data_IF_713373555351
#
_entry.id   IF_713373555351
#
_cell.length_a   1.000
_cell.length_b   1.000
_cell.length_c   1.000
_cell.angle_alpha   90.00
_cell.angle_beta   90.00
_cell.angle_gamma   90.00
#
_symmetry.space_group_name_H-M   'P 1'
#
loop_
_entity.id
_entity.type
_entity.pdbx_description
1 polymer ?
#
# COMPACT_ATOMS: atom_id res chain seq x y z
N UNK A 1 -10.18 -25.46 15.94
CA UNK A 1 -11.55 -25.80 15.14
C UNK A 1 -11.78 -25.20 13.75
N UNK A 2 -11.15 -26.12 13.24
CA UNK A 2 -11.68 -25.66 11.64
C UNK A 2 -12.61 -25.94 10.89
N UNK A 3 -13.47 -25.12 10.41
CA UNK A 3 -14.29 -25.32 9.41
C UNK A 3 -14.46 -25.33 7.94
N UNK A 4 -14.02 -26.77 7.68
CA UNK A 4 -14.19 -27.04 6.80
C UNK A 4 -15.12 -26.78 5.40
N UNK A 5 -15.04 -25.55 4.89
CA UNK A 5 -16.08 -25.43 3.82
C UNK A 5 -16.39 -26.70 2.45
N UNK A 6 -15.91 -27.89 2.65
CA UNK A 6 -15.83 -28.53 1.55
C UNK A 6 -16.36 -28.58 0.24
N UNK A 7 -17.14 -26.91 -0.16
CA UNK A 7 -17.55 -26.68 -1.73
C UNK A 7 -16.66 -26.16 -2.30
N UNK A 8 -15.67 -25.62 -1.35
CA UNK A 8 -14.68 -24.54 -1.94
C UNK A 8 -13.36 -25.45 -1.74
N UNK A 9 -11.99 -25.79 -2.57
CA UNK A 9 -11.00 -26.14 -2.13
C UNK A 9 -10.04 -25.03 -1.54
N UNK A 10 -10.71 -24.25 -0.73
CA UNK A 10 -9.90 -23.07 -0.25
C UNK A 10 -8.91 -23.63 1.12
N UNK A 11 -7.88 -23.32 1.02
CA UNK A 11 -7.25 -23.37 2.45
C UNK A 11 -7.74 -22.15 3.29
N UNK A 12 -7.18 -22.80 4.78
CA UNK A 12 -7.61 -21.65 5.74
C UNK A 12 -7.09 -20.59 5.56
N UNK A 13 -5.86 -19.86 4.82
CA UNK A 13 -5.65 -18.79 5.34
C UNK A 13 -6.40 -18.34 3.71
N UNK A 14 -6.81 -18.70 2.74
CA UNK A 14 -7.63 -18.45 1.88
C UNK A 14 -8.96 -18.30 1.77
N UNK A 15 -9.55 -19.10 2.89
CA UNK A 15 -11.26 -19.00 3.45
C UNK A 15 -11.06 -17.17 4.87
N UNK A 16 -9.66 -17.14 5.59
CA UNK A 16 -9.69 -16.30 6.45
C UNK A 16 -9.89 -14.82 5.60
N UNK A 17 -8.59 -14.68 4.60
CA UNK A 17 -8.80 -13.74 3.28
C UNK A 17 -10.06 -13.39 3.06
N UNK A 18 -10.60 -14.15 2.62
CA UNK A 18 -12.45 -13.93 1.95
C UNK A 18 -13.08 -13.94 3.10
N UNK A 19 -13.48 -14.32 4.25
CA UNK A 19 -14.30 -13.76 5.42
C UNK A 19 -13.55 -12.41 5.46
N UNK A 20 -12.34 -11.84 5.54
CA UNK A 20 -12.12 -10.78 5.92
C UNK A 20 -12.92 -9.55 4.75
N UNK A 21 -12.69 -9.93 3.43
CA UNK A 21 -12.84 -8.93 2.56
C UNK A 21 -14.48 -8.82 2.16
N UNK A 22 -15.25 -10.04 2.87
CA UNK A 22 -16.48 -9.92 3.04
C UNK A 22 -16.98 -8.86 4.58
N UNK A 23 -16.74 -9.53 5.68
CA UNK A 23 -16.89 -7.84 6.89
C UNK A 23 -16.21 -6.66 6.04
N UNK A 24 -15.24 -6.33 5.53
CA UNK A 24 -14.92 -5.08 4.81
C UNK A 24 -15.95 -4.18 3.87
N UNK A 25 -16.87 -5.60 3.25
CA UNK A 25 -17.80 -4.86 2.43
C UNK A 25 -18.50 -3.50 2.63
N UNK A 26 -19.07 -3.77 4.12
CA UNK A 26 -19.74 -2.73 4.55
C UNK A 26 -18.99 -1.54 4.45
N UNK A 27 -17.98 -1.50 4.51
CA UNK A 27 -16.75 -0.11 4.95
C UNK A 27 -17.06 0.44 3.77
N UNK A 28 -17.39 0.25 1.96
CA UNK A 28 -17.66 0.56 0.85
C UNK A 28 -18.93 1.35 0.92
N UNK A 29 -19.77 1.31 1.75
CA UNK A 29 -21.17 2.10 1.56
C UNK A 29 -21.21 3.69 2.73
N UNK A 30 -19.91 3.17 3.16
CA UNK A 30 -19.46 4.57 4.34
C UNK A 30 -19.40 6.17 3.14
N UNK A 31 -19.95 6.84 3.43
CA UNK A 31 -20.33 8.00 2.04
C UNK A 31 -19.50 9.04 2.79
N UNK A 32 -19.02 9.15 3.91
CA UNK A 32 -18.87 10.52 4.60
C UNK A 32 -17.46 10.27 4.69
N UNK A 33 -16.58 11.40 4.33
CA UNK A 33 -15.46 11.58 4.98
C UNK A 33 -14.96 11.67 6.57
N UNK A 34 -15.91 12.20 7.09
CA UNK A 34 -15.77 11.46 8.92
C UNK A 34 -16.00 10.37 9.33
N UNK A 35 -16.84 9.57 8.78
CA UNK A 35 -16.98 8.06 8.74
C UNK A 35 -15.37 7.40 8.42
N UNK A 36 -15.22 7.70 7.17
CA UNK A 36 -13.75 7.10 6.82
C UNK A 36 -12.67 7.72 7.51
N UNK A 37 -12.74 9.15 8.14
CA UNK A 37 -11.35 9.62 9.34
C UNK A 37 -11.53 8.28 10.19
N UNK A 38 -12.35 8.38 10.50
CA UNK A 38 -12.94 7.22 12.03
C UNK A 38 -12.17 5.87 11.35
N UNK A 39 -12.22 5.07 10.23
CA UNK A 39 -11.99 4.46 9.69
C UNK A 39 -10.00 4.27 9.35
N UNK A 40 -9.83 5.12 9.48
CA UNK A 40 -8.17 6.04 9.06
C UNK A 40 -7.88 5.86 10.55
N UNK A 41 -8.23 6.31 11.78
CA UNK A 41 -7.96 6.23 13.12
C UNK A 41 -7.71 4.22 13.50
N UNK A 42 -8.56 4.10 12.89
CA UNK A 42 -8.60 2.35 13.64
C UNK A 42 -6.85 1.76 12.59
N UNK A 43 -6.97 2.34 11.10
CA UNK A 43 -6.43 1.63 10.77
C UNK A 43 -4.75 2.05 11.02
N UNK A 44 -4.34 3.42 11.41
CA UNK A 44 -3.21 3.60 11.90
C UNK A 44 -3.10 3.25 13.28
N UNK A 45 -4.34 3.04 14.29
CA UNK A 45 -3.88 2.29 15.39
C UNK A 45 -3.27 0.68 14.92
N UNK A 46 -4.06 0.02 14.48
CA UNK A 46 -3.62 -1.40 13.90
C UNK A 46 -1.68 -1.10 12.94
N UNK A 47 -1.53 -0.44 12.55
CA UNK A 47 -0.27 -0.04 11.97
C UNK A 47 0.43 0.22 13.02
N UNK A 48 0.25 0.83 14.15
CA UNK A 48 1.33 1.29 15.49
C UNK A 48 1.28 -0.17 16.26
N UNK A 49 0.03 -0.79 16.01
CA UNK A 49 0.15 -1.77 17.05
C UNK A 49 1.14 -3.02 16.49
N UNK A 50 1.18 -3.28 14.90
CA UNK A 50 2.31 -3.69 14.41
C UNK A 50 3.23 -3.35 14.54
N UNK A 51 3.99 -2.03 14.59
CA UNK A 51 4.74 -1.60 14.62
C UNK A 51 5.61 -2.06 16.51
N UNK A 52 4.63 -1.57 17.45
CA UNK A 52 4.98 -2.02 18.63
C UNK A 52 5.71 -3.73 18.80
N UNK A 53 4.43 -4.52 18.38
CA UNK A 53 4.78 -6.16 17.90
C UNK A 53 5.88 -6.28 17.82
N UNK A 54 6.34 -5.62 16.32
CA UNK A 54 7.54 -6.05 16.09
C UNK A 54 8.77 -5.34 16.96
N UNK A 55 8.60 -4.40 17.57
CA UNK A 55 9.45 -3.71 18.92
C UNK A 55 9.55 -4.75 20.07
N UNK A 56 8.33 -5.22 20.50
CA UNK A 56 8.41 -5.90 21.79
C UNK A 56 9.06 -7.31 21.48
N UNK A 57 8.86 -7.78 19.74
CA UNK A 57 9.55 -9.08 19.34
C UNK A 57 11.25 -9.00 19.33
N UNK A 58 11.70 -7.92 19.42
CA UNK A 58 13.19 -7.64 19.25
C UNK A 58 13.45 -7.54 20.53
N UNK A 59 12.97 -6.95 21.72
CA UNK A 59 13.29 -7.09 23.38
C UNK A 59 13.40 -8.34 23.76
N UNK A 60 11.78 -9.41 23.70
CA UNK A 60 11.26 -9.86 24.41
C UNK A 60 10.92 -11.55 23.82
N UNK A 61 11.59 -11.28 22.20
CA UNK A 61 11.12 -12.23 21.26
C UNK A 61 11.68 -13.62 21.78
N UNK A 62 13.08 -13.29 22.09
CA UNK A 62 14.17 -14.49 21.96
C UNK A 62 14.86 -14.18 20.51
N UNK A 63 14.58 -13.37 20.13
CA UNK A 63 15.33 -13.70 18.66
C UNK A 63 16.52 -12.55 18.79
N UNK A 64 17.83 -13.27 18.24
CA UNK A 64 18.53 -12.53 18.51
C UNK A 64 19.44 -11.37 17.49
N UNK A 65 19.21 -10.27 17.60
CA UNK A 65 19.40 -9.00 17.04
C UNK A 65 21.21 -8.85 16.01
N UNK A 66 21.19 -10.04 15.90
CA UNK A 66 23.18 -9.98 15.70
C UNK A 66 22.97 -9.82 14.39
N UNK A 67 22.53 -9.48 12.99
CA UNK A 67 22.17 -9.43 11.88
C UNK A 67 23.52 -8.32 11.38
N UNK A 68 24.31 -8.19 10.43
CA UNK A 68 25.22 -7.24 10.05
C UNK A 68 23.99 -6.66 8.63
N UNK A 69 24.32 -5.28 8.80
CA UNK A 69 23.75 -4.38 7.60
C UNK A 69 24.64 -3.74 7.01
N UNK A 70 24.43 -4.75 5.09
CA UNK A 70 25.57 -3.82 4.21
C UNK A 70 25.42 -2.33 4.93
N UNK A 71 26.36 -1.57 4.38
CA UNK A 71 26.46 0.01 3.78
C UNK A 71 25.72 -0.01 3.18
N UNK A 72 26.33 -0.67 1.87
CA UNK A 72 25.55 -0.64 0.61
C UNK A 72 25.22 -1.71 -0.22
N UNK A 73 24.25 -1.99 -1.63
CA UNK A 73 23.81 -3.05 -2.28
C UNK A 73 23.26 -2.35 -3.26
N UNK A 74 24.07 -1.21 -4.36
CA UNK A 74 23.64 -1.17 -5.69
C UNK A 74 22.81 -2.01 -6.46
N UNK A 75 23.08 -3.05 -7.05
CA UNK A 75 22.52 -4.26 -7.60
C UNK A 75 21.15 -4.59 -7.01
N UNK A 76 21.14 -4.29 -5.82
CA UNK A 76 19.49 -4.35 -5.30
C UNK A 76 18.77 -2.90 -5.19
N UNK A 77 19.23 -2.05 -5.34
CA UNK A 77 18.32 -0.59 -5.55
C UNK A 77 17.46 -0.74 -6.86
N UNK A 78 17.38 -1.34 -7.77
CA UNK A 78 16.13 -1.23 -8.94
C UNK A 78 15.58 -2.14 -8.41
N UNK A 79 15.69 -3.19 -8.24
CA UNK A 79 14.46 -4.21 -7.70
C UNK A 79 14.01 -3.40 -6.43
N UNK A 80 14.30 -3.43 -5.29
CA UNK A 80 13.92 -2.59 -4.19
C UNK A 80 12.98 -1.41 -4.85
N UNK A 81 12.96 -0.20 -5.70
CA UNK A 81 12.98 0.64 -5.57
C UNK A 81 11.64 0.61 -5.90
N UNK A 82 10.83 -0.01 -6.58
CA UNK A 82 9.86 0.06 -6.88
C UNK A 82 8.18 -0.17 -5.45
N UNK A 83 8.83 -1.03 -4.57
CA UNK A 83 8.62 -1.47 -3.15
C UNK A 83 8.79 -0.03 -2.56
N UNK A 84 9.70 0.63 -2.19
CA UNK A 84 9.74 1.95 -1.84
C UNK A 84 8.98 2.95 -2.33
N UNK A 85 8.98 3.18 -3.55
CA UNK A 85 8.00 4.51 -4.24
C UNK A 85 6.35 3.49 -4.03
N UNK A 86 5.88 2.78 -3.84
CA UNK A 86 4.64 2.31 -3.55
C UNK A 86 4.56 2.29 -1.84
N UNK A 87 5.42 2.43 -0.86
CA UNK A 87 5.34 2.88 0.07
C UNK A 87 5.48 4.45 0.50
N UNK A 88 5.68 5.36 -0.32
CA UNK A 88 4.89 6.67 -0.45
C UNK A 88 4.19 7.09 -1.62
N UNK A 89 3.45 6.41 -1.61
CA UNK A 89 1.98 6.40 -2.88
C UNK A 89 1.25 7.04 -1.96
N UNK A 90 1.06 7.85 -2.30
CA UNK A 90 -0.27 8.60 -1.60
C UNK A 90 -1.07 9.99 -2.55
N UNK A 91 -0.75 10.03 -3.30
CA UNK A 91 -1.06 11.44 -3.79
C UNK A 91 -2.48 11.39 -4.61
N UNK A 92 -3.23 10.25 -4.79
CA UNK A 92 -4.28 10.24 -5.62
C UNK A 92 -5.32 10.59 -4.57
N UNK A 93 -4.96 10.83 -3.30
CA UNK A 93 -6.45 11.31 -1.99
C UNK A 93 -5.77 12.91 -1.70
N UNK A 94 -4.93 13.43 -2.34
CA UNK A 94 -3.95 14.84 -1.97
C UNK A 94 -5.45 16.01 -2.54
N UNK A 95 -5.95 15.83 -3.63
CA UNK A 95 -7.08 17.12 -4.01
C UNK A 95 -8.22 17.32 -2.88
N UNK A 96 -8.26 15.68 -2.59
CA UNK A 96 -9.77 15.79 -2.13
C UNK A 96 -9.56 15.93 -0.35
N UNK A 97 -7.94 15.32 0.40
CA UNK A 97 -7.71 16.09 1.62
C UNK A 97 -7.26 17.55 1.28
N UNK A 98 -7.23 18.36 0.54
CA UNK A 98 -7.30 19.84 0.34
C UNK A 98 -8.44 20.56 0.18
N UNK A 99 -9.31 20.30 -0.59
CA UNK A 99 -10.54 20.23 -0.25
C UNK A 99 -10.97 20.16 0.93
N UNK A 100 -10.87 19.18 1.37
CA UNK A 100 -11.40 18.95 3.02
C UNK A 100 -11.02 19.72 4.03
N UNK A 101 -9.74 20.12 3.82
CA UNK A 101 -9.14 20.96 4.96
C UNK A 101 -9.67 22.14 5.15
N UNK A 102 -9.72 22.49 6.73
CA UNK A 102 -10.88 23.80 7.07
C UNK A 102 -9.44 25.09 6.76
N UNK A 103 -8.55 24.74 6.87
CA UNK A 103 -7.23 25.70 6.21
C UNK A 103 -6.21 25.35 5.03
N UNK A 104 -6.26 25.18 4.02
CA UNK A 104 -5.59 24.76 2.95
C UNK A 104 -4.24 25.15 2.39
N UNK A 105 -4.38 26.39 3.26
CA UNK A 105 -3.10 27.11 3.07
C UNK A 105 -1.74 26.28 4.03
N UNK A 106 -1.91 25.61 4.97
CA UNK A 106 -1.37 24.58 5.86
C UNK A 106 -0.98 23.37 5.05
N UNK A 107 -1.38 22.76 3.92
CA UNK A 107 -1.56 21.82 3.29
C UNK A 107 0.01 21.13 3.12
N UNK A 108 1.01 21.88 2.71
CA UNK A 108 2.64 21.86 2.69
C UNK A 108 3.06 21.46 3.74
N UNK A 109 2.85 22.14 5.38
CA UNK A 109 2.96 21.72 6.40
C UNK A 109 2.70 20.37 6.82
N UNK A 110 1.13 20.30 6.31
CA UNK A 110 0.67 18.89 7.01
C UNK A 110 1.22 17.27 6.45
N UNK A 111 1.69 17.74 4.87
CA UNK A 111 2.32 16.83 4.13
C UNK A 111 3.87 16.71 4.75
N UNK A 112 4.66 17.77 5.03
CA UNK A 112 5.46 17.78 5.18
C UNK A 112 5.94 17.10 6.81
N UNK A 113 4.79 17.34 7.97
CA UNK A 113 5.12 16.45 8.79
C UNK A 113 4.44 15.05 9.01
N UNK A 114 3.75 14.82 8.39
CA UNK A 114 3.04 13.48 7.72
C UNK A 114 4.19 12.41 6.93
N UNK A 115 4.65 12.72 6.19
CA UNK A 115 5.95 12.05 5.43
C UNK A 115 7.38 11.75 6.04
N UNK A 116 7.66 12.86 6.87
CA UNK A 116 8.57 13.18 7.82
C UNK A 116 8.03 11.61 8.93
N UNK A 117 7.07 11.53 9.99
CA UNK A 117 6.81 10.88 10.14
C UNK A 117 6.49 9.41 9.76
N UNK A 118 5.99 9.29 8.68
CA UNK A 118 5.99 8.02 8.21
C UNK A 118 7.24 7.52 7.38
N UNK A 119 8.14 8.27 6.94
CA UNK A 119 9.67 8.06 6.85
C UNK A 119 10.29 7.52 7.95
N UNK A 120 10.09 8.17 9.01
CA UNK A 120 10.77 7.62 10.32
C UNK A 120 10.22 6.11 11.39
N UNK A 121 9.25 5.78 11.23
CA UNK A 121 8.25 4.86 11.65
C UNK A 121 8.80 3.87 10.27
N UNK A 122 9.72 4.12 8.65
CA UNK A 122 9.30 2.82 8.55
C UNK A 122 10.77 3.08 8.09
N UNK A 123 11.88 3.88 8.54
CA UNK A 123 13.47 3.66 8.34
C UNK A 123 12.96 2.64 9.78
N UNK A 124 12.93 2.55 11.17
CA UNK A 124 12.92 2.17 11.94
C UNK A 124 12.49 0.89 12.15
N UNK A 125 11.25 0.20 11.18
CA UNK A 125 10.99 -0.42 11.34
C UNK A 125 11.75 -1.52 10.19
N UNK A 126 12.31 -1.06 9.23
CA UNK A 126 13.33 -1.29 8.34
C UNK A 126 14.60 -2.10 9.39
N UNK A 127 15.26 -0.97 9.87
CA UNK A 127 16.18 -1.48 10.56
C UNK A 127 16.04 -2.57 12.14
N UNK A 128 15.12 -2.59 12.22
CA UNK A 128 14.49 -3.68 13.58
C UNK A 128 14.40 -4.87 12.53
N UNK A 129 13.69 -5.02 11.70
CA UNK A 129 13.57 -6.47 10.64
C UNK A 129 15.07 -6.56 10.20
N UNK A 130 15.66 -6.09 9.86
CA UNK A 130 17.06 -6.43 9.15
C UNK A 130 18.26 -6.49 10.12
N UNK A 131 17.99 -6.22 11.34
CA UNK A 131 18.88 -6.50 12.64
C UNK A 131 17.71 -8.07 13.01
N UNK A 132 16.96 -8.31 13.00
CA UNK A 132 16.40 -9.57 13.95
C UNK A 132 16.25 -10.56 12.82
N UNK A 133 16.03 -10.64 11.58
CA UNK A 133 15.73 -11.39 10.37
C UNK A 133 16.75 -11.61 9.42
N UNK A 134 17.18 -10.43 9.35
CA UNK A 134 18.30 -10.42 8.47
C UNK A 134 18.20 -10.52 7.23
N UNK A 135 18.81 -11.71 5.93
CA UNK A 135 18.56 -12.14 4.96
C UNK A 135 17.49 -13.12 5.25
N UNK A 136 16.55 -13.23 5.91
CA UNK A 136 15.84 -14.71 5.94
C UNK A 136 14.15 -13.66 6.68
N UNK A 137 14.12 -12.56 6.20
CA UNK A 137 12.62 -11.96 6.42
C UNK A 137 12.04 -12.12 4.90
N UNK A 138 10.78 -12.32 5.37
CA UNK A 138 10.08 -12.55 4.47
C UNK A 138 9.14 -11.57 4.06
N UNK A 139 8.44 -11.91 3.00
CA UNK A 139 7.95 -10.28 2.40
C UNK A 139 6.95 -9.48 3.15
N UNK A 140 6.06 -10.24 4.54
CA UNK A 140 5.72 -9.31 5.38
C UNK A 140 6.77 -9.93 6.56
N UNK A 141 7.09 -8.94 7.63
CA UNK A 141 8.40 -9.06 8.34
C UNK A 141 7.00 -9.41 9.52
N UNK A 142 5.64 -9.90 9.78
CA UNK A 142 4.40 -10.64 10.52
C UNK A 142 5.11 -11.97 10.73
N UNK A 143 5.18 -12.51 9.28
CA UNK A 143 5.46 -13.94 8.84
C UNK A 143 7.21 -14.44 9.53
N UNK A 144 7.38 -12.97 9.51
CA UNK A 144 9.14 -13.67 10.15
C UNK A 144 9.61 -13.76 11.26
N UNK A 145 7.84 -13.39 12.30
CA UNK A 145 8.29 -13.14 13.66
C UNK A 145 8.33 -14.54 14.48
N UNK A 146 8.16 -15.01 15.79
CA UNK A 146 8.10 -16.09 16.06
C UNK A 146 6.89 -17.06 16.12
N UNK A 147 6.28 -17.83 15.78
CA UNK A 147 4.87 -17.96 16.01
C UNK A 147 4.02 -18.44 16.99
N UNK A 148 5.23 -18.98 18.34
CA UNK A 148 4.60 -19.21 19.26
C UNK A 148 4.37 -17.76 20.57
N UNK A 149 4.84 -16.86 19.94
CA UNK A 149 4.45 -15.45 20.95
C UNK A 149 3.11 -15.10 21.02
N UNK A 150 2.79 -14.48 21.79
CA UNK A 150 0.89 -13.86 21.52
C UNK A 150 1.37 -13.09 20.99
N UNK A 151 2.28 -11.71 20.62
CA UNK A 151 2.62 -10.76 20.31
C UNK A 151 2.71 -10.98 18.93
N UNK A 152 2.83 -12.02 18.88
CA UNK A 152 3.02 -12.25 16.93
C UNK A 152 1.72 -12.44 16.60
N UNK A 153 0.84 -13.03 17.59
CA UNK A 153 -0.76 -13.53 17.34
C UNK A 153 -1.41 -12.26 16.74
N UNK A 154 -0.85 -11.01 17.70
CA UNK A 154 -1.72 -10.08 17.47
C UNK A 154 -1.02 -9.17 16.60
N UNK A 155 -0.16 -9.02 16.03
CA UNK A 155 0.28 -8.73 14.35
C UNK A 155 -0.25 -9.26 13.40
N UNK A 156 -0.63 -10.46 13.41
CA UNK A 156 -0.97 -11.18 12.86
C UNK A 156 -2.57 -10.86 12.55
N UNK A 157 -3.28 -10.87 13.29
CA UNK A 157 -4.49 -10.26 13.64
C UNK A 157 -4.44 -8.85 12.77
N UNK A 158 -4.07 -8.33 13.30
CA UNK A 158 -3.88 -6.51 12.71
C UNK A 158 -3.38 -6.64 11.56
N UNK A 159 -2.75 -6.89 11.13
CA UNK A 159 -2.33 -7.55 9.51
C UNK A 159 -3.59 -7.41 8.85
N UNK A 160 -4.43 -8.85 8.80
CA UNK A 160 -5.60 -9.12 8.46
C UNK A 160 -6.79 -8.11 8.41
N UNK A 161 -6.86 -7.74 10.11
CA UNK A 161 -7.74 -6.51 9.96
C UNK A 161 -7.12 -4.90 9.12
N UNK A 162 -6.10 -4.51 8.73
CA UNK A 162 -5.38 -2.98 8.28
C UNK A 162 -6.61 -3.26 7.00
N UNK A 163 -6.47 -3.75 5.65
CA UNK A 163 -6.98 -4.22 4.69
C UNK A 163 -8.35 -3.42 4.76
N UNK A 164 -9.50 -3.85 6.01
CA UNK A 164 -10.62 -3.66 5.88
C UNK A 164 -10.71 -2.23 6.27
N UNK A 165 -9.57 -1.66 6.51
CA UNK A 165 -9.74 -0.12 6.90
C UNK A 165 -9.10 0.76 6.10
N UNK A 166 -8.54 0.01 5.19
CA UNK A 166 -7.77 1.25 3.74
C UNK A 166 -8.16 0.67 2.65
N UNK A 167 -9.14 -0.23 2.64
CA UNK A 167 -9.44 -0.21 1.30
C UNK A 167 -10.27 0.89 1.23
N UNK A 168 -11.54 1.48 1.89
CA UNK A 168 -12.52 2.37 1.76
C UNK A 168 -11.69 3.59 1.41
N UNK A 169 -10.72 3.87 2.38
CA UNK A 169 -10.14 5.16 2.35
C UNK A 169 -9.63 5.12 0.90
N UNK A 170 -9.07 4.38 0.23
CA UNK A 170 -8.61 4.17 -1.24
C UNK A 170 -9.58 4.44 -2.35
N UNK A 171 -10.50 3.75 -2.02
CA UNK A 171 -11.69 3.29 -2.84
C UNK A 171 -12.48 5.29 -2.67
N UNK A 172 -12.33 5.70 -1.86
CA UNK A 172 -13.30 7.21 -1.60
C UNK A 172 -12.87 8.11 -2.52
N UNK A 173 -11.66 8.43 -3.19
CA UNK A 173 -11.46 9.50 -4.10
C UNK A 173 -12.17 8.95 -5.53
N UNK A 174 -11.93 7.49 -5.72
CA UNK A 174 -12.57 6.74 -6.98
C UNK A 174 -13.79 6.77 -6.49
N UNK A 175 -14.80 6.90 -6.29
CA UNK A 175 -15.91 6.78 -5.23
C UNK A 175 -16.91 8.54 -5.97
N UNK A 176 -15.88 9.42 -4.80
CA UNK A 176 -16.33 11.09 -5.51
C UNK A 176 -16.15 10.82 -6.84
N UNK A 177 -15.61 10.52 -7.49
CA UNK A 177 -15.48 10.67 -9.17
C UNK A 177 -16.31 9.89 -10.13
N UNK A 178 -16.95 8.79 -9.52
CA UNK A 178 -17.59 8.01 -9.92
C UNK A 178 -18.93 8.51 -9.39
N UNK A 179 -19.39 9.18 -8.69
CA UNK A 179 -20.54 10.00 -7.96
C UNK A 179 -20.73 11.44 -9.31
N UNK A 180 -19.56 11.65 -9.52
CA UNK A 180 -19.75 13.25 -10.38
C UNK A 180 -20.07 12.72 -11.50
N UNK A 181 -19.44 11.44 -12.51
CA UNK A 181 -19.76 11.33 -13.51
C UNK A 181 -21.12 10.68 -14.13
N UNK A 182 -21.58 10.14 -12.50
CA UNK A 182 -23.67 9.96 -12.47
C UNK A 182 -24.23 11.19 -13.34
N UNK A 183 -24.83 11.14 -13.81
CA UNK A 183 -26.52 12.30 -14.20
C UNK A 183 -26.68 12.75 -12.91
N UNK A 184 -26.55 13.94 -12.72
CA UNK A 184 -27.38 14.55 -11.37
C UNK A 184 -29.03 14.14 -11.74
N UNK A 185 -29.82 14.03 -13.09
CA UNK A 185 -31.00 13.71 -12.46
C UNK A 185 -31.22 12.47 -11.59
N UNK A 186 -30.64 11.26 -11.23
CA UNK A 186 -30.06 10.28 -10.97
C UNK A 186 -30.57 10.29 -9.48
N UNK A 187 -31.91 9.53 -8.65
CA UNK A 187 -32.04 9.62 -7.25
C UNK A 187 -30.47 9.10 -6.08
N UNK A 188 -30.43 10.23 -5.29
CA UNK A 188 -29.64 10.10 -4.27
C UNK A 188 -29.20 8.58 -4.14
N UNK A 189 -30.41 7.65 -3.88
CA UNK A 189 -30.25 6.35 -3.34
C UNK A 189 -29.49 5.25 -4.54
N UNK A 190 -30.20 5.56 -5.62
CA UNK A 190 -29.56 4.79 -7.11
C UNK A 190 -28.06 5.15 -7.06
N UNK A 191 -27.35 6.51 -6.84
CA UNK A 191 -26.33 6.82 -7.00
C UNK A 191 -25.31 6.11 -5.66
N UNK A 192 -25.61 5.78 -4.50
CA UNK A 192 -24.87 5.22 -3.47
C UNK A 192 -24.85 3.82 -3.85
N UNK A 193 -26.08 2.98 -4.41
CA UNK A 193 -26.32 1.98 -4.69
C UNK A 193 -25.24 1.13 -5.99
N UNK A 194 -25.13 1.96 -6.94
CA UNK A 194 -23.99 2.26 -8.04
C UNK A 194 -22.94 2.57 -7.60
N UNK A 195 -22.73 3.01 -6.66
CA UNK A 195 -21.06 3.27 -5.80
C UNK A 195 -20.78 2.14 -5.05
N UNK A 196 -21.82 1.73 -4.24
CA UNK A 196 -21.64 0.45 -2.98
C UNK A 196 -21.23 -0.40 -4.41
N UNK A 197 -21.63 -1.09 -5.00
CA UNK A 197 -22.01 -1.98 -6.20
C UNK A 197 -20.62 -2.27 -6.08
N UNK A 198 -20.46 -1.01 -7.14
CA UNK A 198 -18.72 -1.34 -7.92
C UNK A 198 -17.55 -0.94 -7.20
N UNK A 199 -18.17 -0.60 -6.48
CA UNK A 199 -16.43 -0.71 -5.13
C UNK A 199 -16.58 -2.30 -4.63
N UNK A 200 -18.04 -2.63 -4.25
CA UNK A 200 -17.94 -4.15 -4.15
C UNK A 200 -17.43 -5.36 -5.18
N UNK A 201 -17.75 -5.08 -6.30
CA UNK A 201 -17.19 -5.53 -7.40
C UNK A 201 -15.84 -5.53 -7.33
N UNK A 202 -15.26 -4.15 -7.47
CA UNK A 202 -13.57 -3.76 -7.51
C UNK A 202 -12.91 -4.27 -6.28
N UNK A 203 -13.47 -5.01 -4.86
CA UNK A 203 -12.91 -5.71 -4.04
C UNK A 203 -13.01 -7.01 -4.04
N UNK A 204 -13.90 -7.55 -4.60
CA UNK A 204 -14.34 -9.00 -4.86
C UNK A 204 -13.04 -8.96 -6.18
N UNK A 205 -13.04 -8.60 -7.24
CA UNK A 205 -11.74 -8.84 -7.75
C UNK A 205 -10.36 -8.83 -7.34
N UNK A 206 -9.99 -7.74 -6.28
CA UNK A 206 -8.59 -7.35 -5.57
C UNK A 206 -8.78 -8.77 -4.67
N UNK A 207 -9.48 -9.31 -4.40
CA UNK A 207 -9.67 -10.14 -3.47
C UNK A 207 -8.88 -11.61 -4.81
N UNK A 208 -9.84 -12.03 -5.48
CA UNK A 208 -9.95 -13.01 -6.17
C UNK A 208 -8.31 -13.10 -7.27
N UNK A 209 -7.69 -11.65 -7.70
CA UNK A 209 -5.83 -11.35 -7.56
C UNK A 209 -5.19 -11.89 -6.83
N UNK A 210 -5.38 -11.39 -5.27
CA UNK A 210 -4.66 -12.37 -4.15
C UNK A 210 -4.66 -13.26 -4.34
N UNK A 211 -5.89 -13.89 -4.23
CA UNK A 211 -6.24 -15.74 -4.49
C UNK A 211 -5.36 -16.26 -4.93
N UNK A 212 -4.94 -15.43 -6.59
CA UNK A 212 -4.38 -16.00 -7.83
C UNK A 212 -2.63 -16.17 -7.62
N UNK A 213 -2.53 -14.80 -7.41
CA UNK A 213 -1.57 -14.09 -7.58
C UNK A 213 -0.65 -14.00 -5.91
N UNK A 214 -0.87 -15.38 -4.93
CA UNK A 214 -0.27 -14.69 -3.77
C UNK A 214 1.28 -14.29 -3.34
N UNK A 215 1.97 -13.72 -4.39
CA UNK A 215 3.43 -12.93 -4.53
C UNK A 215 3.16 -11.73 -3.86
N UNK A 216 3.47 -11.48 -2.88
CA UNK A 216 2.89 -9.88 -2.16
C UNK A 216 4.05 -8.80 -2.11
N UNK A 217 5.33 -9.07 -2.04
CA UNK A 217 6.21 -8.70 -2.72
C UNK A 217 6.70 -7.98 -4.12
N UNK A 218 6.82 -8.99 -4.99
CA UNK A 218 6.49 -8.94 -6.48
C UNK A 218 5.02 -7.90 -6.95
N UNK A 219 4.22 -8.12 -6.92
CA UNK A 219 3.24 -7.26 -7.05
C UNK A 219 3.25 -5.77 -6.47
N UNK A 220 3.40 -5.51 -4.64
CA UNK A 220 3.89 -4.14 -4.70
C UNK A 220 4.65 -3.69 -5.63
N UNK A 221 6.12 -4.22 -5.81
CA UNK A 221 7.40 -3.74 -6.43
C UNK A 221 7.06 -3.36 -7.85
N UNK A 222 5.78 -4.62 -8.25
CA UNK A 222 5.31 -4.09 -9.82
C UNK A 222 4.32 -2.99 -10.21
N UNK A 223 3.40 -2.72 -8.98
CA UNK A 223 2.85 -1.92 -8.58
C UNK A 223 3.37 -0.58 -8.73
N UNK A 224 4.15 -0.30 -7.81
CA UNK A 224 5.04 0.83 -7.18
C UNK A 224 5.98 1.31 -8.16
N UNK A 225 6.70 0.19 -9.55
CA UNK A 225 7.41 0.86 -10.46
C UNK A 225 6.58 1.09 -11.44
N UNK A 226 5.83 0.66 -11.94
CA UNK A 226 4.69 0.93 -13.18
C UNK A 226 3.98 2.41 -12.64
N UNK A 227 2.87 1.77 -11.68
CA UNK A 227 1.88 2.87 -11.35
C UNK A 227 2.51 4.12 -10.75
N UNK A 228 3.01 3.92 -9.45
CA UNK A 228 3.15 4.35 -8.30
C UNK A 228 4.64 5.79 -9.27
N UNK A 229 5.11 5.08 -9.70
CA UNK A 229 6.61 5.54 -10.07
C UNK A 229 6.04 6.70 -11.17
N UNK A 230 4.80 6.45 -12.23
CA UNK A 230 4.12 7.41 -13.34
C UNK A 230 3.13 8.56 -12.37
N UNK A 231 2.61 8.02 -11.70
CA UNK A 231 2.00 9.36 -10.81
C UNK A 231 2.71 10.10 -10.22
N UNK A 232 3.11 9.65 -9.40
CA UNK A 232 3.44 10.23 -7.97
C UNK A 232 4.99 11.05 -8.55
N UNK A 233 5.49 10.92 -9.63
CA UNK A 233 7.13 11.03 -10.18
C UNK A 233 6.89 11.91 -11.92
N UNK A 234 6.88 11.08 -12.32
CA UNK A 234 6.85 11.48 -13.98
C UNK A 234 5.83 12.23 -13.89
N UNK A 235 4.48 11.80 -13.75
CA UNK A 235 3.32 13.09 -14.30
C UNK A 235 3.30 14.07 -13.76
N UNK A 236 3.39 13.89 -12.69
CA UNK A 236 3.84 15.33 -11.66
C UNK A 236 4.87 16.36 -12.63
N UNK A 237 5.80 15.75 -12.55
CA UNK A 237 6.69 16.89 -12.81
C UNK A 237 7.26 17.32 -14.94
N UNK A 238 5.78 15.98 -15.21
CA UNK A 238 5.60 16.21 -16.62
C UNK A 238 4.57 17.28 -16.59
N UNK A 239 3.42 17.68 -16.18
CA UNK A 239 2.55 18.70 -16.33
C UNK A 239 3.10 19.42 -15.43
N UNK A 240 3.46 19.66 -14.70
CA UNK A 240 4.07 21.12 -13.89
C UNK A 240 4.90 21.43 -15.04
N UNK A 241 6.00 20.87 -15.73
CA UNK A 241 6.96 21.27 -16.85
C UNK A 241 5.83 21.92 -17.77
N UNK A 242 4.97 21.09 -18.29
CA UNK A 242 4.47 21.80 -19.45
C UNK A 242 3.22 23.15 -18.98
N UNK A 243 2.46 23.08 -18.48
CA UNK A 243 2.15 23.94 -17.97
C UNK A 243 2.61 25.53 -17.38
N UNK A 244 3.90 25.37 -16.48
CA UNK A 244 4.89 26.11 -16.04
C UNK A 244 6.03 26.41 -17.10
N UNK A 245 6.00 25.82 -18.44
CA UNK A 245 7.61 25.64 -19.50
C UNK A 245 8.45 27.09 -19.49
N UNK A 246 7.47 28.19 -19.33
CA UNK A 246 7.94 30.05 -19.67
C UNK A 246 7.99 30.86 -18.53
N UNK A 247 7.97 30.26 -17.22
CA UNK A 247 7.66 30.65 -15.83
C UNK A 247 8.97 29.85 -15.09
N UNK A 248 9.31 28.64 -15.30
CA UNK A 248 10.06 28.13 -14.39
C UNK A 248 11.77 28.49 -14.83
N UNK A 249 12.35 28.62 -13.48
CA UNK A 249 13.74 28.47 -13.40
C UNK A 249 14.93 27.85 -14.50
N UNK A 250 15.74 28.09 -14.78
CA UNK A 250 16.24 27.19 -15.38
C UNK A 250 16.76 26.12 -14.56
N UNK A 251 17.59 26.14 -13.02
CA UNK A 251 18.07 24.45 -12.43
C UNK A 251 16.64 24.15 -12.14
N UNK A 252 15.30 24.83 -11.64
CA UNK A 252 14.35 23.86 -11.64
C UNK A 252 13.69 22.82 -12.58
N UNK A 253 13.95 23.44 -14.11
CA UNK A 253 13.04 22.75 -15.37
C UNK A 253 14.87 21.46 -15.03
N UNK A 254 16.07 21.68 -15.23
CA UNK A 254 16.56 20.60 -15.03
C UNK A 254 16.87 19.76 -13.99
N UNK A 255 16.25 20.24 -13.02
CA UNK A 255 15.56 19.20 -12.01
C UNK A 255 14.63 18.10 -12.33
N UNK A 256 13.50 18.82 -12.53
CA UNK A 256 12.28 18.50 -13.25
C UNK A 256 12.36 17.49 -14.13
N UNK A 257 13.20 17.54 -15.00
CA UNK A 257 13.72 16.89 -16.39
C UNK A 257 15.06 15.70 -15.87
N UNK A 258 15.67 15.57 -15.12
CA UNK A 258 16.47 14.30 -13.93
C UNK A 258 15.71 13.72 -13.56
N UNK A 259 14.34 14.25 -12.91
CA UNK A 259 13.11 13.41 -11.92
C UNK A 259 12.91 12.95 -13.02
N UNK A 260 12.39 12.86 -14.02
CA UNK A 260 11.88 12.46 -15.36
C UNK A 260 12.17 11.28 -15.79
N UNK A 261 13.44 11.75 -15.64
CA UNK A 261 14.63 10.65 -16.53
C UNK A 261 14.49 9.75 -15.56
N UNK A 262 14.64 10.12 -14.12
CA UNK A 262 15.26 9.09 -13.31
C UNK A 262 14.35 8.13 -12.89
N UNK A 263 13.20 8.89 -13.37
CA UNK A 263 11.62 8.09 -12.85
C UNK A 263 11.59 6.69 -13.66
N UNK A 264 11.61 7.27 -14.51
CA UNK A 264 11.10 6.78 -16.43
C UNK A 264 12.21 5.57 -16.46
N UNK A 265 13.38 5.55 -15.61
CA UNK A 265 14.70 4.01 -16.04
C UNK A 265 13.98 3.51 -14.63
N UNK A 266 14.38 3.81 -13.39
CA UNK A 266 14.13 3.08 -12.28
C UNK A 266 12.34 2.71 -12.62
N UNK A 267 11.33 3.53 -13.18
CA UNK A 267 10.22 2.56 -13.48
C UNK A 267 10.13 1.32 -14.50
N UNK A 268 11.24 1.38 -15.56
CA UNK A 268 11.22 0.47 -16.56
C UNK A 268 12.08 -0.78 -16.22
N UNK A 269 13.43 -0.60 -15.61
CA UNK A 269 14.01 -1.45 -14.58
C UNK A 269 13.68 -2.22 -14.15
N UNK A 270 12.51 -1.14 -13.07
CA UNK A 270 11.60 -1.94 -11.68
C UNK A 270 11.09 -2.96 -12.47
N UNK A 271 9.86 -2.55 -13.38
CA UNK A 271 9.02 -2.95 -13.75
C UNK A 271 9.67 -4.05 -14.46
N UNK A 272 10.56 -4.70 -15.55
CA UNK A 272 11.12 -5.30 -16.19
C UNK A 272 11.48 -6.61 -15.40
N UNK A 273 12.56 -6.28 -14.21
CA UNK A 273 13.10 -7.05 -12.91
C UNK A 273 12.07 -7.80 -12.21
N UNK A 274 10.39 -7.07 -11.53
CA UNK A 274 9.54 -7.52 -10.91
C UNK A 274 8.74 -8.70 -11.88
N UNK A 275 8.53 -8.11 -13.05
CA UNK A 275 7.68 -8.88 -14.01
C UNK A 275 8.26 -10.40 -14.16
N UNK A 276 9.93 -10.17 -14.60
CA UNK A 276 10.64 -11.51 -14.71
C UNK A 276 10.49 -12.12 -13.28
N UNK A 277 11.04 -11.75 -12.16
CA UNK A 277 10.50 -12.41 -10.80
C UNK A 277 9.36 -13.26 -10.39
N UNK A 278 8.09 -12.51 -10.99
CA UNK A 278 6.59 -12.57 -10.49
C UNK A 278 6.37 -14.15 -11.32
N UNK A 279 6.50 -13.85 -13.09
CA UNK A 279 6.69 -14.95 -13.98
C UNK A 279 7.30 -16.25 -13.71
N UNK A 280 8.53 -15.99 -13.04
CA UNK A 280 9.53 -16.99 -12.37
C UNK A 280 9.07 -17.62 -11.72
N UNK A 281 8.14 -16.95 -10.71
CA UNK A 281 7.17 -17.41 -9.56
C UNK A 281 6.31 -18.22 -9.74
N UNK A 282 5.48 -17.78 -10.66
CA UNK A 282 4.36 -18.29 -11.22
C UNK A 282 4.55 -19.66 -12.20
N UNK A 283 5.67 -19.58 -12.87
CA UNK A 283 5.66 -21.04 -13.47
C UNK A 283 6.51 -22.08 -12.63
N UNK A 284 7.12 -21.67 -11.72
CA UNK A 284 7.52 -22.78 -10.12
C UNK A 284 5.94 -23.13 -9.74
N UNK A 285 5.52 -22.36 -9.52
CA UNK A 285 3.95 -22.54 -8.54
C UNK A 285 2.89 -23.91 -9.36
N UNK A 286 3.29 -23.56 -10.83
CA UNK A 286 2.90 -24.52 -11.37
C UNK A 286 3.44 -25.89 -11.65
N UNK A 287 4.31 -26.16 -11.41
CA UNK A 287 5.47 -27.18 -11.76
C UNK A 287 5.43 -28.26 -10.66
N UNK A 288 4.47 -27.57 -9.31
CA UNK A 288 4.91 -28.36 -7.94
C UNK A 288 3.95 -28.62 -7.23
#
# INVERSE_FOLDING_TARGET
MGVDLRWAHLTTSQLLATIAVLVALPSLWLRDLSSISFLSTAGILMSLLIFVTVACTAVFGGVRANHGIPALQLHNIPAVSGLYVFSFAGHIVFPNLYTAMKDPSKFTQVSIISFSMVTILYTCLAFMGAKLFGPQVNSQITLSMPPNLIVTKIALWATVLTPMTKYALEFAPFAIQLEQTLPHSMKPRTRTIIRGTIGSILLLLILVLALSVPYFEHVLSLTGSLVSVGICIVLPCAFYTKIFWRQIKKPALVLHLILIAVGVLMGAFGTVSSSKSLLQSLWKGHSN
#
